data_IF_687009886285
#
_entry.id   IF_687009886285
#
_cell.length_a   1.000
_cell.length_b   1.000
_cell.length_c   1.000
_cell.angle_alpha   90.00
_cell.angle_beta   90.00
_cell.angle_gamma   90.00
#
_symmetry.space_group_name_H-M   'P 1'
#
loop_
_entity.id
_entity.type
_entity.pdbx_description
1 polymer ?
#
# COMPACT_ATOMS: atom_id res chain seq x y z
N UNK A 1 -9.17 24.66 10.63
CA UNK A 1 -9.74 23.23 11.34
C UNK A 1 -9.97 22.11 9.99
N UNK A 2 -10.92 22.36 8.85
CA UNK A 2 -11.51 21.94 7.75
C UNK A 2 -10.57 21.23 7.11
N UNK A 3 -9.38 21.86 6.41
CA UNK A 3 -8.46 21.39 5.79
C UNK A 3 -7.34 20.33 6.14
N UNK A 4 -7.55 20.09 7.44
CA UNK A 4 -6.70 18.67 8.26
C UNK A 4 -7.94 17.51 8.17
N UNK A 5 -9.20 17.76 8.12
CA UNK A 5 -10.33 16.71 7.93
C UNK A 5 -10.23 16.40 6.61
N UNK A 6 -10.43 17.45 5.28
CA UNK A 6 -10.39 17.04 4.49
C UNK A 6 -9.44 16.35 3.61
N UNK A 7 -8.06 16.61 4.24
CA UNK A 7 -6.85 15.80 3.71
C UNK A 7 -6.87 14.64 4.37
N UNK A 8 -7.45 14.35 5.58
CA UNK A 8 -7.25 12.59 6.21
C UNK A 8 -8.37 11.96 5.37
N UNK A 9 -9.90 12.76 4.83
CA UNK A 9 -10.85 11.81 4.32
C UNK A 9 -10.59 11.52 2.80
N UNK A 10 -10.24 12.19 2.23
CA UNK A 10 -10.30 12.47 0.52
C UNK A 10 -8.68 11.81 0.05
N UNK A 11 -7.82 11.87 1.27
CA UNK A 11 -6.23 11.59 0.35
C UNK A 11 -5.76 10.86 1.38
N UNK A 12 -5.57 10.34 2.74
CA UNK A 12 -5.26 9.58 3.60
C UNK A 12 -6.16 8.24 3.46
N UNK A 13 -7.45 8.32 3.79
CA UNK A 13 -8.13 7.35 3.75
C UNK A 13 -8.73 6.10 2.67
N UNK A 14 -8.67 7.01 1.75
CA UNK A 14 -8.88 5.99 0.38
C UNK A 14 -7.88 4.91 -0.43
N UNK A 15 -6.56 6.35 0.38
CA UNK A 15 -4.87 5.58 0.03
C UNK A 15 -4.80 4.01 0.43
N UNK A 16 -5.06 4.18 2.36
CA UNK A 16 -4.81 3.07 3.19
C UNK A 16 -5.83 2.21 2.96
N UNK A 17 -7.14 2.16 2.51
CA UNK A 17 -8.15 1.33 1.94
C UNK A 17 -7.79 0.69 0.91
N UNK A 18 -6.77 1.64 -0.62
CA UNK A 18 -6.49 0.67 -1.41
C UNK A 18 -5.33 -0.04 -1.23
N UNK A 19 -4.48 0.30 -0.95
CA UNK A 19 -3.27 -0.31 0.19
C UNK A 19 -4.05 -1.85 0.87
N UNK A 20 -4.55 -1.29 1.65
CA UNK A 20 -4.94 -2.51 2.16
C UNK A 20 -6.67 -3.76 1.40
N UNK A 21 -7.02 -3.09 0.48
CA UNK A 21 -7.45 -3.94 -0.68
C UNK A 21 -6.62 -4.89 -1.67
N UNK A 22 -5.19 -3.66 -1.85
CA UNK A 22 -4.55 -4.88 -2.54
C UNK A 22 -3.67 -5.81 -1.93
N UNK A 23 -3.11 -5.90 -0.71
CA UNK A 23 -2.87 -6.67 -0.01
C UNK A 23 -3.63 -7.49 0.68
N UNK A 24 -4.94 -7.60 0.47
CA UNK A 24 -6.10 -8.86 1.12
C UNK A 24 -6.26 -9.74 -0.67
N UNK A 25 -6.55 -8.53 -1.69
CA UNK A 25 -6.21 -9.16 -3.06
C UNK A 25 -4.93 -10.52 -3.36
N UNK A 26 -3.86 -10.17 -3.26
CA UNK A 26 -2.48 -10.58 -3.33
C UNK A 26 -2.71 -11.99 -2.30
N UNK A 27 -3.40 -12.00 -1.11
CA UNK A 27 -3.21 -12.72 -0.09
C UNK A 27 -4.22 -14.07 -0.32
N UNK A 28 -5.39 -13.36 -0.73
CA UNK A 28 -6.53 -14.18 -1.48
C UNK A 28 -5.85 -14.83 -2.78
N UNK A 29 -5.07 -14.49 -3.63
CA UNK A 29 -4.57 -14.84 -4.80
C UNK A 29 -3.58 -16.35 -4.63
N UNK A 30 -2.75 -15.92 -3.13
CA UNK A 30 -1.68 -17.09 -2.73
C UNK A 30 -2.75 -18.41 -1.92
N UNK A 31 -4.01 -18.19 -1.24
CA UNK A 31 -4.93 -18.60 -0.89
C UNK A 31 -5.34 -19.86 -1.97
N UNK A 32 -5.89 -18.82 -3.21
CA UNK A 32 -6.21 -19.44 -4.33
C UNK A 32 -4.78 -20.61 -4.87
N UNK A 33 -3.65 -20.22 -4.95
CA UNK A 33 -2.77 -20.84 -5.48
C UNK A 33 -2.13 -22.14 -4.00
N UNK A 34 -2.72 -21.61 -2.59
CA UNK A 34 -2.56 -22.98 -1.95
C UNK A 34 -3.73 -24.33 -1.86
N UNK A 35 -4.55 -24.11 -2.46
CA UNK A 35 -5.86 -24.75 -2.75
C UNK A 35 -5.63 -25.32 -4.22
N UNK A 36 -4.40 -25.02 -4.88
CA UNK A 36 -4.48 -25.81 -6.59
C UNK A 36 -5.53 -25.06 -6.99
N UNK A 37 -6.07 -23.91 -6.98
CA UNK A 37 -6.97 -23.75 -7.81
C UNK A 37 -6.32 -22.48 -9.01
N UNK A 38 -5.25 -21.78 -8.86
CA UNK A 38 -4.41 -20.80 -10.22
C UNK A 38 -2.82 -21.71 -10.04
N UNK A 39 -2.07 -21.32 -11.48
CA UNK A 39 -1.10 -22.15 -10.99
C UNK A 39 0.15 -20.95 -11.02
N UNK A 40 1.08 -21.42 -10.26
CA UNK A 40 2.35 -20.15 -10.15
C UNK A 40 2.49 -19.41 -10.63
N UNK A 41 2.14 -19.70 -11.76
CA UNK A 41 2.87 -18.24 -13.81
C UNK A 41 2.04 -17.52 -12.89
N UNK A 42 0.40 -17.50 -13.03
CA UNK A 42 -0.30 -16.89 -12.77
C UNK A 42 -0.74 -16.04 -11.67
N UNK A 43 -0.42 -16.85 -10.66
CA UNK A 43 -0.52 -16.40 -9.01
C UNK A 43 0.58 -14.89 -8.85
N UNK A 44 1.69 -15.68 -9.90
CA UNK A 44 2.90 -14.23 -9.64
C UNK A 44 2.98 -13.68 -10.39
N UNK A 45 2.47 -13.28 -12.01
CA UNK A 45 1.86 -12.53 -12.88
C UNK A 45 0.86 -11.53 -12.59
N UNK A 46 -0.04 -11.89 -11.56
CA UNK A 46 -1.21 -11.11 -10.96
C UNK A 46 -1.00 -10.08 -9.93
N UNK A 47 -0.18 -10.97 -8.70
CA UNK A 47 0.57 -10.11 -7.61
C UNK A 47 1.67 -9.48 -8.31
N UNK A 48 2.67 -9.27 -9.01
CA UNK A 48 4.01 -8.62 -9.77
C UNK A 48 3.06 -7.29 -10.03
N UNK A 49 1.91 -7.47 -10.85
CA UNK A 49 1.41 -5.92 -11.34
C UNK A 49 0.93 -4.81 -10.38
N UNK A 50 0.73 -5.92 -9.45
CA UNK A 50 0.19 -4.28 -8.11
C UNK A 50 1.04 -3.88 -7.42
N UNK A 51 2.74 -5.05 -7.21
CA UNK A 51 3.65 -4.48 -6.13
C UNK A 51 4.18 -3.08 -6.88
N UNK A 52 4.34 -2.66 -8.24
CA UNK A 52 4.80 -1.41 -8.14
C UNK A 52 3.78 0.23 -8.04
N UNK A 53 2.68 -0.24 -8.21
CA UNK A 53 1.49 0.98 -7.24
C UNK A 53 1.63 0.71 -6.10
N UNK A 54 1.94 -0.40 -5.42
CA UNK A 54 1.76 -0.27 -3.67
C UNK A 54 3.40 0.27 -3.23
N UNK A 55 4.25 0.32 -4.22
CA UNK A 55 5.31 1.14 -3.77
C UNK A 55 5.50 2.34 -3.75
N UNK A 56 4.73 2.65 -4.81
CA UNK A 56 4.47 4.51 -5.05
C UNK A 56 3.29 4.63 -4.54
N UNK A 57 2.18 4.10 -4.35
CA UNK A 57 1.15 4.40 -2.92
C UNK A 57 1.89 4.69 -1.72
N UNK A 58 2.45 4.12 -1.35
CA UNK A 58 3.13 3.82 -0.26
C UNK A 58 4.55 4.89 0.11
N UNK A 59 5.18 5.47 -0.92
CA UNK A 59 6.18 6.20 -0.72
C UNK A 59 5.30 7.68 -1.25
N UNK A 60 4.47 7.64 -1.87
CA UNK A 60 3.62 9.13 -2.09
C UNK A 60 3.32 9.28 -0.71
N UNK A 61 2.17 8.56 0.34
CA UNK A 61 1.67 8.61 1.29
C UNK A 61 2.98 9.05 2.75
N UNK A 62 4.28 8.48 2.14
CA UNK A 62 5.12 8.73 3.35
C UNK A 62 4.85 10.22 2.96
N UNK A 63 5.84 10.59 1.56
CA UNK A 63 6.38 11.75 1.31
C UNK A 63 5.33 13.20 1.79
N UNK A 64 3.66 12.84 1.57
CA UNK A 64 2.75 13.69 2.18
C UNK A 64 2.78 13.71 3.72
N UNK A 65 3.17 12.75 4.40
CA UNK A 65 3.23 13.06 5.83
C UNK A 65 4.24 13.92 6.21
N UNK A 66 5.55 13.55 5.35
CA UNK A 66 7.23 14.81 5.85
C UNK A 66 6.63 16.43 5.27
N UNK A 67 6.02 16.56 4.45
CA UNK A 67 5.23 17.59 3.57
C UNK A 67 4.22 18.53 4.49
N UNK A 68 3.72 17.64 4.92
CA UNK A 68 2.29 17.82 5.86
C UNK A 68 2.50 18.46 7.33
N UNK A 69 4.10 17.91 7.90
CA UNK A 69 4.41 17.86 9.02
C UNK A 69 3.37 17.28 9.91
N UNK A 70 3.24 16.01 9.50
CA UNK A 70 2.29 14.85 10.12
C UNK A 70 3.18 14.07 10.90
N UNK A 71 4.26 14.19 11.74
CA UNK A 71 5.58 13.29 12.03
C UNK A 71 5.48 12.01 12.56
N UNK A 72 4.53 12.21 13.45
CA UNK A 72 3.83 10.83 14.17
C UNK A 72 3.79 9.42 13.15
N UNK A 73 2.99 10.36 11.81
CA UNK A 73 2.51 9.38 10.98
C UNK A 73 3.73 9.02 10.00
N UNK A 74 4.87 9.99 9.78
CA UNK A 74 5.87 9.30 8.79
C UNK A 74 6.45 8.99 9.49
N UNK A 75 7.01 9.19 10.63
CA UNK A 75 7.71 7.93 11.68
C UNK A 75 7.49 6.96 11.43
N UNK A 76 5.71 6.30 11.76
CA UNK A 76 5.31 5.11 11.49
C UNK A 76 5.50 4.51 9.98
N UNK A 77 5.24 5.42 8.72
CA UNK A 77 5.40 4.90 7.45
C UNK A 77 6.74 4.80 6.55
N UNK A 78 7.75 5.51 7.46
CA UNK A 78 8.84 5.28 6.99
C UNK A 78 9.60 4.33 7.23
N UNK A 79 10.01 3.50 7.46
CA UNK A 79 10.37 1.88 7.83
C UNK A 79 9.82 0.78 7.10
N UNK A 80 8.79 1.14 6.50
CA UNK A 80 8.31 0.47 5.68
C UNK A 80 8.25 0.56 3.93
N UNK A 81 8.56 2.04 4.10
CA UNK A 81 8.43 2.72 2.79
C UNK A 81 9.89 2.35 2.27
N UNK A 82 11.24 2.55 3.64
CA UNK A 82 12.53 2.22 3.64
C UNK A 82 12.65 0.92 3.30
N UNK A 83 11.91 -0.03 3.68
CA UNK A 83 11.42 -1.72 3.59
C UNK A 83 11.37 -2.40 2.06
N UNK A 84 10.39 -1.26 1.37
CA UNK A 84 9.59 -1.31 -0.08
C UNK A 84 11.29 -1.06 -1.09
N UNK A 85 12.33 0.49 -0.79
CA UNK A 85 13.49 1.10 -1.55
C UNK A 85 14.31 -0.22 -1.13
N UNK A 86 14.59 -1.11 -0.42
CA UNK A 86 15.36 -2.00 -0.21
C UNK A 86 15.03 -3.45 -1.24
N UNK A 87 13.72 -3.43 -1.04
CA UNK A 87 13.84 -5.06 -1.93
C UNK A 87 13.73 -4.74 -3.61
#
# INVERSE_FOLDING_TARGET
>A
MGWILLFWLLVCFPLNIALLASTFYQVLVLTDLEADYVNPYEASSRINYFIVPEFIGQGVLCALFLFTGHWFMFLLTVPLTCYHVML
#
